data_IF_644359490976
#
_entry.id   IF_644359490976
#
_cell.length_a   1.000
_cell.length_b   1.000
_cell.length_c   1.000
_cell.angle_alpha   90.00
_cell.angle_beta   90.00
_cell.angle_gamma   90.00
#
_symmetry.space_group_name_H-M   'P 1'
#
loop_
_entity.id
_entity.type
_entity.pdbx_description
1 polymer ?
#
# COMPACT_ATOMS: atom_id res chain seq x y z
N UNK A 1 3.75 17.25 -36.61
CA UNK A 1 2.55 17.13 -36.34
C UNK A 1 2.16 15.59 -36.23
N UNK A 2 3.26 14.36 -35.68
CA UNK A 2 3.17 13.31 -35.62
C UNK A 2 3.23 12.90 -34.02
N UNK A 3 3.11 13.59 -33.97
CA UNK A 3 3.41 13.28 -32.12
C UNK A 3 2.06 13.45 -31.27
N UNK A 4 1.12 13.64 -31.29
CA UNK A 4 -0.15 13.96 -31.28
C UNK A 4 -0.76 12.78 -30.60
N UNK A 5 -1.31 11.93 -32.04
CA UNK A 5 -1.75 11.08 -32.27
C UNK A 5 -0.87 9.79 -31.53
N UNK A 6 0.41 9.42 -31.62
CA UNK A 6 1.24 8.64 -30.89
C UNK A 6 1.18 8.64 -29.21
N UNK A 7 1.06 9.73 -28.92
CA UNK A 7 1.12 10.74 -27.58
C UNK A 7 -0.61 9.96 -26.65
N UNK A 8 -1.55 10.27 -27.36
CA UNK A 8 -3.33 9.70 -27.11
C UNK A 8 -3.06 8.32 -27.22
N UNK A 9 -2.63 7.28 -27.99
CA UNK A 9 -2.76 6.12 -28.15
C UNK A 9 -1.85 5.17 -26.53
N UNK A 10 -0.66 5.99 -26.60
CA UNK A 10 -0.03 5.66 -25.02
C UNK A 10 -0.75 6.01 -23.97
N UNK A 11 -1.40 6.87 -24.28
CA UNK A 11 -2.43 7.71 -22.96
C UNK A 11 -3.70 6.30 -22.62
N UNK A 12 -4.10 6.00 -23.98
CA UNK A 12 -5.31 5.19 -23.58
C UNK A 12 -4.60 3.87 -23.33
N UNK A 13 -3.67 3.38 -23.77
CA UNK A 13 -2.99 2.02 -23.27
C UNK A 13 -2.65 2.19 -21.79
N UNK A 14 -2.10 2.94 -21.51
CA UNK A 14 -1.84 3.57 -19.66
C UNK A 14 -2.63 3.72 -19.05
N UNK A 15 -3.85 3.77 -19.89
CA UNK A 15 -5.70 3.98 -18.82
C UNK A 15 -5.66 2.55 -18.78
N UNK A 16 -5.83 2.10 -19.68
CA UNK A 16 -5.94 0.63 -20.08
C UNK A 16 -5.72 -0.44 -19.23
N UNK A 17 -4.62 -0.09 -19.01
CA UNK A 17 -3.48 -0.65 -17.54
C UNK A 17 -3.98 -0.71 -16.30
N UNK A 18 -3.90 0.89 -15.98
CA UNK A 18 -4.36 1.14 -14.78
C UNK A 18 -5.99 0.98 -14.65
N UNK A 19 -7.20 1.12 -15.33
CA UNK A 19 -7.80 0.46 -15.60
C UNK A 19 -7.84 -1.09 -14.50
N UNK A 20 -7.02 -2.24 -15.61
CA UNK A 20 -7.13 -3.12 -15.30
C UNK A 20 -6.65 -3.92 -13.87
N UNK A 21 -5.97 -2.62 -13.36
CA UNK A 21 -5.24 -2.68 -12.33
C UNK A 21 -5.98 -2.61 -11.19
N UNK A 22 -7.03 -1.24 -10.76
CA UNK A 22 -7.75 -0.68 -9.76
C UNK A 22 -8.74 -0.66 -10.29
N UNK A 23 -9.47 -0.77 -11.17
CA UNK A 23 -10.47 -0.62 -11.92
C UNK A 23 -10.60 0.76 -11.72
N UNK A 24 -12.15 1.67 -11.65
CA UNK A 24 -12.44 3.08 -11.86
C UNK A 24 -12.00 3.97 -11.54
N UNK A 25 -10.99 3.61 -10.39
CA UNK A 25 -10.61 5.26 -9.70
C UNK A 25 -9.06 5.57 -10.44
N UNK A 26 -8.60 4.44 -11.02
CA UNK A 26 -7.52 5.48 -12.04
C UNK A 26 -8.01 6.43 -13.07
N UNK A 27 -9.38 6.54 -13.42
CA UNK A 27 -9.99 7.38 -14.22
C UNK A 27 -10.02 8.77 -12.96
N UNK A 28 -10.04 8.44 -11.66
CA UNK A 28 -9.60 9.88 -10.71
C UNK A 28 -8.53 10.65 -10.92
N UNK A 29 -7.14 9.79 -11.13
CA UNK A 29 -6.16 10.32 -11.37
C UNK A 29 -5.62 10.42 -12.81
N UNK A 30 -6.18 9.92 -13.68
CA UNK A 30 -5.41 10.67 -14.86
C UNK A 30 -6.50 11.44 -15.49
N UNK A 31 -8.02 11.61 -15.88
CA UNK A 31 -8.72 11.81 -16.66
C UNK A 31 -8.60 13.72 -16.01
N UNK A 32 -8.65 13.87 -14.83
CA UNK A 32 -8.97 15.46 -14.39
C UNK A 32 -7.32 15.98 -14.98
N UNK A 33 -6.34 15.58 -15.39
CA UNK A 33 -5.29 16.27 -16.13
C UNK A 33 -5.32 16.71 -17.24
N UNK A 34 -5.66 15.59 -18.39
CA UNK A 34 -6.45 16.61 -20.10
C UNK A 34 -7.18 17.31 -19.68
N UNK A 35 -8.91 16.94 -18.88
CA UNK A 35 -9.96 17.72 -19.01
C UNK A 35 -9.31 19.16 -18.43
N UNK A 36 -8.38 19.53 -17.51
CA UNK A 36 -7.88 20.60 -16.97
C UNK A 36 -6.52 21.25 -18.13
N UNK A 37 -6.29 20.64 -19.12
CA UNK A 37 -5.45 21.11 -19.90
C UNK A 37 -5.22 22.61 -19.90
N UNK A 38 -6.08 23.06 -20.24
CA UNK A 38 -6.96 25.23 -20.41
C UNK A 38 -6.02 25.85 -19.17
N UNK A 39 -6.30 25.00 -17.88
CA UNK A 39 -5.98 25.51 -16.45
C UNK A 39 -4.18 25.25 -16.51
N UNK A 40 -3.56 24.22 -17.14
CA UNK A 40 -2.04 24.21 -17.06
C UNK A 40 -1.55 24.86 -17.90
N UNK A 41 -2.18 24.43 -19.48
CA UNK A 41 -1.27 24.43 -20.27
C UNK A 41 -1.29 26.16 -20.77
N UNK A 42 -0.35 27.23 -20.48
CA UNK A 42 0.43 28.36 -21.03
C UNK A 42 0.68 28.61 -22.82
N UNK A 43 2.22 27.67 -22.62
CA UNK A 43 2.49 27.41 -24.31
C UNK A 43 2.85 26.00 -24.90
N UNK A 44 2.43 26.02 -25.96
CA UNK A 44 2.13 25.40 -26.74
C UNK A 44 0.57 24.92 -26.79
N UNK A 45 -0.25 25.79 -26.45
CA UNK A 45 -1.74 25.68 -26.86
C UNK A 45 -2.06 24.87 -27.78
N UNK A 46 -3.13 23.87 -28.01
CA UNK A 46 -3.56 23.70 -29.59
C UNK A 46 -4.74 24.95 -30.13
N UNK A 47 -4.40 24.68 -31.47
CA UNK A 47 -5.49 26.00 -32.34
C UNK A 47 -6.58 25.15 -32.17
N UNK A 48 -7.19 24.23 -31.69
CA UNK A 48 -8.62 24.51 -31.38
C UNK A 48 -8.48 22.78 -30.29
N UNK A 49 -8.90 23.59 -28.81
CA UNK A 49 -9.52 22.16 -27.89
C UNK A 49 -10.10 21.05 -28.15
N UNK A 50 -11.24 21.44 -29.66
CA UNK A 50 -11.75 20.03 -30.19
C UNK A 50 -11.08 18.82 -30.05
N UNK A 51 -9.66 19.73 -30.82
CA UNK A 51 -8.60 17.88 -31.59
C UNK A 51 -7.92 17.41 -30.01
N UNK A 52 -7.75 18.28 -28.87
CA UNK A 52 -7.40 17.75 -27.76
C UNK A 52 -8.58 16.86 -27.05
N UNK A 53 -9.99 16.82 -26.70
CA UNK A 53 -10.78 16.51 -26.64
C UNK A 53 -11.00 15.44 -27.57
N UNK A 54 -10.96 15.08 -28.76
CA UNK A 54 -11.08 13.81 -29.38
C UNK A 54 -9.84 13.33 -29.11
N UNK A 55 -8.77 13.77 -28.87
CA UNK A 55 -7.81 12.71 -28.60
C UNK A 55 -8.06 11.93 -27.04
N UNK A 56 -8.54 12.71 -26.23
CA UNK A 56 -8.86 12.18 -25.30
C UNK A 56 -10.12 11.20 -24.81
N UNK A 57 -10.97 11.64 -25.91
CA UNK A 57 -11.73 10.93 -26.11
C UNK A 57 -11.47 9.62 -26.65
N UNK A 58 -10.20 9.18 -27.86
CA UNK A 58 -9.88 8.13 -27.99
C UNK A 58 -9.06 7.60 -27.06
N UNK A 59 -8.12 7.88 -26.11
CA UNK A 59 -7.54 7.67 -25.50
C UNK A 59 -8.42 6.34 -24.07
N UNK A 60 -9.43 7.20 -23.97
CA UNK A 60 -10.59 6.53 -22.91
C UNK A 60 -11.31 5.10 -23.72
N UNK A 61 -11.15 5.76 -24.93
CA UNK A 61 -11.91 4.58 -25.95
C UNK A 61 -11.02 3.23 -26.26
N UNK A 62 -9.74 3.52 -26.15
CA UNK A 62 -8.71 2.65 -26.28
C UNK A 62 -8.78 2.20 -24.44
N UNK A 63 -8.86 2.51 -24.32
CA UNK A 63 -8.97 1.95 -22.22
C UNK A 63 -9.68 1.18 -21.88
N UNK A 64 -10.76 1.86 -22.21
CA UNK A 64 -12.65 0.72 -22.05
C UNK A 64 -12.32 -0.50 -22.83
N UNK A 65 -12.00 -0.23 -24.23
CA UNK A 65 -11.47 -1.67 -24.95
C UNK A 65 -10.98 -2.50 -24.53
N UNK A 66 -9.30 -2.56 -24.44
CA UNK A 66 -8.74 -2.96 -23.16
C UNK A 66 -9.15 -3.16 -21.68
N UNK A 67 -9.87 -3.25 -20.82
CA UNK A 67 -10.66 -3.67 -20.22
C UNK A 67 -12.33 -4.73 -20.36
N UNK A 68 -12.59 -4.05 -21.54
CA UNK A 68 -13.98 -4.57 -21.83
C UNK A 68 -13.26 -6.35 -22.52
N UNK A 69 -12.51 -6.23 -23.34
CA UNK A 69 -11.62 -7.12 -24.10
C UNK A 69 -11.11 -8.29 -23.05
N UNK A 70 -10.82 -8.42 -21.80
CA UNK A 70 -10.71 -9.15 -20.48
C UNK A 70 -12.11 -9.64 -19.91
N UNK A 71 -12.59 -8.35 -19.41
CA UNK A 71 -14.02 -8.40 -18.51
C UNK A 71 -14.95 -9.68 -19.54
N UNK A 72 -15.01 -9.30 -20.20
CA UNK A 72 -16.00 -9.26 -20.89
C UNK A 72 -16.59 -11.78 -21.32
N UNK A 73 -15.11 -11.97 -21.34
CA UNK A 73 -14.78 -12.84 -21.70
C UNK A 73 -14.55 -13.49 -20.36
N UNK A 74 -14.12 -12.85 -19.04
CA UNK A 74 -13.76 -13.70 -17.98
C UNK A 74 -15.20 -13.67 -17.56
N UNK A 75 -16.44 -12.68 -17.55
CA UNK A 75 -17.76 -12.81 -16.85
C UNK A 75 -18.50 -14.09 -17.77
N UNK A 76 -18.17 -14.03 -18.66
CA UNK A 76 -18.80 -15.31 -19.84
C UNK A 76 -18.24 -16.47 -18.77
N UNK A 77 -17.15 -16.55 -19.02
CA UNK A 77 -16.38 -17.78 -18.32
C UNK A 77 -16.82 -17.91 -16.77
N UNK A 78 -16.74 -17.21 -16.06
CA UNK A 78 -17.10 -17.26 -14.09
C UNK A 78 -18.36 -17.89 -13.75
N UNK A 79 -19.42 -17.69 -14.57
CA UNK A 79 -20.70 -18.21 -13.85
C UNK A 79 -21.46 -16.53 -13.87
N UNK A 80 -23.10 -16.98 -13.52
CA UNK A 80 -23.31 -15.22 -13.47
C UNK A 80 -23.25 -14.72 -11.65
N UNK A 81 -22.44 -15.55 -10.87
CA UNK A 81 -22.04 -14.75 -9.26
C UNK A 81 -20.80 -13.78 -9.96
N UNK A 82 -20.32 -14.36 -10.68
CA UNK A 82 -18.65 -14.08 -11.07
C UNK A 82 -19.09 -12.88 -11.45
N UNK A 83 -19.89 -12.83 -12.66
CA UNK A 83 -20.28 -11.09 -13.69
C UNK A 83 -20.83 -10.24 -13.01
N UNK A 84 -21.76 -10.98 -11.90
CA UNK A 84 -22.29 -9.99 -11.19
C UNK A 84 -21.44 -9.11 -9.80
N UNK A 85 -20.39 -10.04 -9.99
CA UNK A 85 -19.27 -9.08 -8.55
C UNK A 85 -18.32 -8.09 -9.75
N UNK A 86 -17.91 -8.64 -10.50
CA UNK A 86 -17.76 -8.04 -11.62
C UNK A 86 -18.41 -6.48 -12.39
N UNK A 87 -19.15 -6.95 -12.54
CA UNK A 87 -20.37 -5.37 -13.38
C UNK A 87 -20.66 -4.50 -12.07
N UNK A 88 -21.90 -5.53 -11.27
CA UNK A 88 -22.60 -4.70 -10.31
C UNK A 88 -22.12 -4.06 -9.39
N UNK A 89 -21.80 -5.15 -8.35
CA UNK A 89 -21.04 -5.68 -6.66
C UNK A 89 -20.18 -4.09 -7.01
N UNK A 90 -18.84 -4.35 -7.57
CA UNK A 90 -17.64 -3.37 -7.78
C UNK A 90 -18.25 -1.93 -7.28
N UNK A 91 -19.21 -1.34 -8.04
CA UNK A 91 -19.72 -0.17 -7.77
C UNK A 91 -20.45 0.03 -7.18
N UNK A 92 -21.67 0.01 -6.69
CA UNK A 92 -22.60 -0.32 -5.67
C UNK A 92 -22.13 -0.39 -4.92
N UNK A 93 -21.81 -1.57 -4.68
CA UNK A 93 -21.38 -2.29 -2.26
C UNK A 93 -20.64 -0.97 -2.26
N UNK A 94 -19.34 -0.31 -2.92
CA UNK A 94 -18.57 0.52 -2.34
C UNK A 94 -18.48 1.58 -2.65
N UNK A 95 -19.93 2.12 -3.27
CA UNK A 95 -20.66 3.83 -2.91
C UNK A 95 -21.65 3.14 -2.22
N UNK A 96 -22.50 2.53 -1.62
CA UNK A 96 -23.43 2.65 -0.71
C UNK A 96 -23.26 2.04 0.64
N UNK A 97 -22.36 0.42 0.48
CA UNK A 97 -21.99 -0.21 1.91
C UNK A 97 -20.69 0.61 2.81
N UNK A 98 -21.23 1.41 3.48
CA UNK A 98 -20.22 2.62 4.49
C UNK A 98 -18.84 1.73 4.00
N UNK A 99 -17.83 3.18 3.97
CA UNK A 99 -16.20 3.20 4.00
C UNK A 99 -16.09 1.96 5.06
N UNK A 100 -15.69 1.08 5.17
CA UNK A 100 -14.62 -0.02 5.82
C UNK A 100 -13.49 0.83 6.53
N UNK A 101 -12.98 1.79 5.61
CA UNK A 101 -12.28 3.06 6.16
C UNK A 101 -12.59 4.75 6.00
N UNK A 102 -13.93 4.71 6.93
CA UNK A 102 -14.25 6.10 7.22
C UNK A 102 -13.54 6.55 7.92
N UNK A 103 -12.60 7.88 7.51
CA UNK A 103 -11.62 8.43 8.23
C UNK A 103 -12.04 10.00 8.25
N UNK A 104 -11.33 10.59 8.85
CA UNK A 104 -12.08 11.95 9.22
C UNK A 104 -11.15 12.92 7.90
N UNK A 105 -11.85 13.94 7.74
CA UNK A 105 -11.10 14.83 6.67
C UNK A 105 -9.41 15.28 7.27
N UNK A 106 -9.05 15.77 8.37
CA UNK A 106 -7.87 15.92 8.58
C UNK A 106 -6.61 14.66 8.79
N UNK A 107 -7.35 13.42 8.20
CA UNK A 107 -6.66 12.01 8.41
C UNK A 107 -4.87 12.19 7.64
N UNK A 108 -5.38 12.55 6.57
CA UNK A 108 -3.93 12.72 5.15
C UNK A 108 -3.30 13.85 6.46
N UNK A 109 -3.50 14.52 6.93
CA UNK A 109 -2.84 15.45 7.64
C UNK A 109 -1.37 14.96 7.97
N UNK A 110 -1.46 14.08 9.35
CA UNK A 110 -0.59 13.30 9.59
C UNK A 110 0.17 11.93 8.62
N UNK A 111 -0.68 11.38 7.20
CA UNK A 111 0.13 10.75 6.69
C UNK A 111 1.07 11.07 5.43
N UNK A 112 0.71 12.47 5.12
CA UNK A 112 0.97 12.98 4.23
C UNK A 112 2.62 13.09 4.71
N UNK A 113 3.35 13.90 5.81
CA UNK A 113 4.36 13.83 6.52
C UNK A 113 5.15 12.78 6.00
N UNK A 114 4.55 11.85 6.49
CA UNK A 114 5.27 10.53 6.68
C UNK A 114 5.47 9.80 5.17
N UNK A 115 4.46 10.07 4.15
CA UNK A 115 4.72 9.10 3.02
C UNK A 115 5.64 10.09 2.35
N UNK A 116 6.13 11.23 2.83
CA UNK A 116 7.35 12.27 2.05
C UNK A 116 8.18 12.03 3.08
N UNK A 117 8.48 11.58 4.24
CA UNK A 117 9.88 11.28 4.48
C UNK A 117 10.81 10.30 3.01
N UNK A 118 12.21 10.50 3.10
CA UNK A 118 12.92 12.02 3.41
C UNK A 118 12.52 13.34 3.39
N UNK A 119 11.89 13.46 2.51
CA UNK A 119 11.82 15.04 1.62
C UNK A 119 11.52 15.93 2.60
N UNK A 120 10.78 15.66 3.75
CA UNK A 120 10.19 16.27 4.15
C UNK A 120 11.08 16.73 5.45
N UNK A 121 12.15 15.84 5.90
CA UNK A 121 12.99 16.57 6.87
C UNK A 121 14.07 17.17 6.41
N UNK A 122 14.15 17.65 4.91
CA UNK A 122 15.10 18.72 4.09
C UNK A 122 14.94 20.19 4.21
N UNK A 123 15.56 20.93 4.66
CA UNK A 123 14.93 22.57 4.97
C UNK A 123 15.10 22.92 3.52
N UNK A 124 16.05 22.24 2.77
CA UNK A 124 16.12 22.34 1.35
C UNK A 124 14.89 22.12 0.49
N UNK A 125 14.38 21.16 0.79
CA UNK A 125 13.29 20.27 -0.16
C UNK A 125 11.89 21.71 0.24
N UNK A 126 11.88 22.08 1.70
CA UNK A 126 10.62 23.18 1.38
C UNK A 126 11.01 24.29 0.60
N UNK A 127 12.20 24.56 0.60
CA UNK A 127 12.80 26.13 -0.31
C UNK A 127 12.10 26.05 -1.36
N UNK A 128 12.81 24.53 -1.77
CA UNK A 128 12.44 24.43 -3.56
C UNK A 128 10.78 24.52 -3.74
N UNK A 129 9.92 23.75 -2.51
CA UNK A 129 8.50 24.39 -2.73
C UNK A 129 7.64 25.49 -2.68
N UNK A 130 8.98 26.24 -2.00
CA UNK A 130 8.77 27.68 -1.91
C UNK A 130 8.54 28.53 -3.09
N UNK A 131 9.60 27.97 -3.94
CA UNK A 131 10.22 28.21 -5.02
C UNK A 131 9.34 28.32 -6.14
N UNK A 132 8.42 26.81 -6.30
CA UNK A 132 7.39 26.30 -6.86
C UNK A 132 6.94 27.55 -7.14
N UNK A 133 6.18 28.52 -6.22
CA UNK A 133 4.87 29.38 -6.44
C UNK A 133 5.42 30.12 -7.66
N UNK A 134 6.65 30.63 -7.78
CA UNK A 134 7.46 31.77 -8.31
C UNK A 134 7.23 31.13 -10.26
N UNK A 135 7.24 29.65 -10.04
CA UNK A 135 7.30 29.46 -11.28
C UNK A 135 6.10 28.68 -11.85
N UNK A 136 5.15 29.37 -11.42
CA UNK A 136 3.68 28.82 -11.78
C UNK A 136 3.11 29.24 -13.26
N UNK A 137 4.26 30.55 -13.80
CA UNK A 137 3.82 30.48 -14.98
C UNK A 137 4.31 29.64 -16.28
N UNK A 138 5.12 28.28 -15.61
CA UNK A 138 5.59 27.08 -16.69
C UNK A 138 4.23 26.54 -16.73
N UNK A 139 3.94 25.80 -18.07
CA UNK A 139 3.21 24.93 -18.21
C UNK A 139 3.32 23.67 -17.75
N UNK A 140 4.70 22.95 -17.26
CA UNK A 140 4.67 21.94 -16.66
C UNK A 140 4.79 21.81 -15.02
N UNK A 141 5.29 22.87 -14.36
CA UNK A 141 4.91 23.42 -13.29
C UNK A 141 3.57 23.29 -12.75
N UNK A 142 2.20 24.12 -13.41
CA UNK A 142 0.93 24.39 -13.49
C UNK A 142 0.41 22.87 -13.50
N UNK A 143 0.86 22.15 -14.53
CA UNK A 143 0.31 20.79 -14.76
C UNK A 143 0.41 19.87 -13.81
N UNK A 144 1.46 19.89 -12.98
CA UNK A 144 1.72 19.17 -11.66
C UNK A 144 1.30 19.56 -10.51
N UNK A 145 1.56 20.75 -10.46
CA UNK A 145 0.20 21.49 -8.85
C UNK A 145 -1.45 21.02 -9.50
N UNK A 146 -1.77 21.14 -10.11
CA UNK A 146 -3.04 20.27 -10.72
C UNK A 146 -2.98 19.80 -10.59
N UNK A 147 -2.77 18.54 -10.87
CA UNK A 147 -2.30 17.37 -10.95
C UNK A 147 -2.29 16.27 -9.87
N UNK A 148 -1.48 17.05 -8.60
CA UNK A 148 -1.23 16.68 -7.29
C UNK A 148 -2.45 17.40 -6.51
N UNK A 149 -3.09 18.46 -6.71
CA UNK A 149 -3.76 19.05 -6.17
C UNK A 149 -5.65 18.19 -6.03
N UNK A 150 -5.96 18.26 -7.34
CA UNK A 150 -6.87 17.62 -7.57
C UNK A 150 -7.33 16.44 -7.26
N UNK A 151 -5.96 15.56 -7.44
CA UNK A 151 -6.15 13.92 -6.90
C UNK A 151 -6.25 13.98 -5.25
N UNK A 152 -5.06 15.01 -4.66
CA UNK A 152 -5.11 14.54 -3.42
C UNK A 152 -6.63 15.20 -3.49
N UNK A 153 -7.10 16.41 -3.20
CA UNK A 153 -8.69 16.73 -2.86
C UNK A 153 -9.59 15.56 -2.99
N UNK A 154 -9.73 15.23 -4.57
CA UNK A 154 -10.87 13.97 -4.50
C UNK A 154 -10.49 12.66 -3.35
N UNK A 155 -9.15 12.68 -3.22
CA UNK A 155 -8.89 11.41 -1.61
C UNK A 155 -9.30 12.06 -0.63
N UNK A 156 -9.49 13.60 -0.20
CA UNK A 156 -9.59 13.77 1.12
C UNK A 156 -10.74 13.93 1.21
N UNK A 157 -11.96 14.13 -0.07
CA UNK A 157 -13.14 14.35 -0.11
C UNK A 157 -13.88 12.58 0.06
N UNK A 158 -13.13 11.91 -0.36
CA UNK A 158 -13.65 10.41 -0.23
C UNK A 158 -13.70 9.81 1.06
N UNK A 159 -14.76 9.28 1.77
CA UNK A 159 -14.61 8.81 3.05
C UNK A 159 -13.55 7.43 2.95
N UNK A 160 -13.75 6.90 2.16
CA UNK A 160 -12.55 5.43 1.99
C UNK A 160 -11.54 6.41 1.74
N UNK A 161 -10.56 5.99 2.85
CA UNK A 161 -9.30 6.54 3.35
C UNK A 161 -8.13 5.66 3.62
N UNK A 162 -7.26 5.46 2.46
CA UNK A 162 -6.03 4.97 3.00
C UNK A 162 -4.18 5.40 2.49
N UNK A 163 -3.35 5.18 3.10
CA UNK A 163 -1.88 6.06 2.82
C UNK A 163 -1.76 5.87 1.43
N UNK A 164 -1.67 4.65 0.72
CA UNK A 164 -1.23 4.08 -0.64
C UNK A 164 -2.14 4.76 -1.84
N UNK A 165 -3.58 5.12 -1.87
CA UNK A 165 -4.14 5.87 -2.34
C UNK A 165 -3.49 7.35 -2.91
N UNK A 166 -2.76 7.85 -2.08
CA UNK A 166 -1.67 9.15 -2.33
C UNK A 166 -0.31 8.42 -3.42
N UNK A 167 0.21 7.02 -3.53
CA UNK A 167 1.15 7.25 -4.34
C UNK A 167 1.45 7.51 -5.71
N UNK A 168 0.15 7.67 -6.64
CA UNK A 168 0.06 8.18 -7.73
C UNK A 168 0.20 9.31 -7.81
N UNK A 169 0.09 10.53 -6.71
CA UNK A 169 0.25 12.19 -6.69
C UNK A 169 2.03 11.96 -6.44
N UNK A 170 2.63 11.14 -6.11
CA UNK A 170 3.85 11.13 -5.57
C UNK A 170 4.81 11.69 -6.74
N UNK A 171 4.46 11.50 -8.06
CA UNK A 171 5.40 11.67 -8.93
C UNK A 171 5.27 12.88 -9.68
N UNK A 172 3.78 13.76 -9.24
CA UNK A 172 3.99 15.11 -9.91
C UNK A 172 4.52 15.86 -8.24
N UNK A 173 4.50 15.65 -7.30
CA UNK A 173 5.37 15.87 -6.15
C UNK A 173 6.88 15.84 -6.61
N UNK A 174 7.39 15.01 -6.65
CA UNK A 174 8.83 14.58 -7.28
C UNK A 174 9.37 16.03 -8.46
N UNK A 175 8.59 15.71 -9.32
CA UNK A 175 8.70 16.93 -10.19
C UNK A 175 8.69 18.29 -10.10
N UNK A 176 7.85 18.81 -8.69
CA UNK A 176 7.67 19.87 -8.39
C UNK A 176 8.82 20.44 -7.65
N UNK A 177 9.48 19.37 -6.63
CA UNK A 177 10.42 19.50 -5.95
C UNK A 177 11.91 19.32 -6.54
N UNK A 178 12.03 18.55 -7.32
CA UNK A 178 13.02 18.70 -8.58
C UNK A 178 13.60 19.72 -9.19
N UNK A 179 11.82 20.31 -10.27
CA UNK A 179 12.07 22.08 -10.27
C UNK A 179 12.07 23.03 -9.85
N UNK A 180 11.74 23.14 -8.64
CA UNK A 180 12.05 23.80 -7.20
C UNK A 180 13.47 24.20 -7.08
N UNK A 181 14.09 22.87 -6.91
CA UNK A 181 15.51 22.54 -6.64
C UNK A 181 16.51 23.73 -7.70
N UNK A 182 15.79 23.04 -8.61
CA UNK A 182 17.03 23.54 -9.72
C UNK A 182 16.58 25.03 -10.24
N UNK A 183 15.50 25.47 -9.76
CA UNK A 183 15.00 27.37 -9.84
C UNK A 183 15.89 27.80 -8.38
N UNK A 184 15.98 27.59 -7.53
CA UNK A 184 16.47 27.82 -5.84
C UNK A 184 17.82 28.27 -6.24
N UNK A 185 18.72 28.11 -7.20
CA UNK A 185 20.18 27.93 -7.18
C UNK A 185 20.95 27.53 -6.12
N UNK A 186 22.54 28.06 -6.26
CA UNK A 186 23.32 26.87 -5.16
C UNK A 186 23.30 28.45 -3.83
N UNK A 187 23.12 29.28 -4.39
CA UNK A 187 23.45 30.54 -2.79
C UNK A 187 22.64 30.64 -1.37
N UNK A 188 22.02 28.95 -1.61
CA UNK A 188 21.04 29.25 -0.39
C UNK A 188 21.62 28.24 0.77
N UNK A 189 23.25 27.88 0.67
CA UNK A 189 23.77 26.83 1.22
C UNK A 189 24.08 25.95 2.44
N UNK A 190 22.63 26.78 2.88
CA UNK A 190 22.90 25.53 4.35
C UNK A 190 21.43 24.67 4.26
N UNK A 191 22.05 23.48 3.65
CA UNK A 191 21.06 22.66 3.41
C UNK A 191 21.46 21.43 4.86
N UNK A 192 20.77 22.21 5.72
CA UNK A 192 21.06 21.47 7.33
C UNK A 192 20.83 20.23 7.03
N UNK A 193 22.04 19.26 6.78
CA UNK A 193 22.10 18.01 7.07
C UNK A 193 22.09 17.11 8.31
N UNK A 194 21.57 18.26 9.44
CA UNK A 194 21.48 17.85 10.77
C UNK A 194 20.17 17.13 10.80
N UNK A 195 19.13 17.90 10.33
CA UNK A 195 17.89 16.78 10.34
C UNK A 195 17.68 15.73 9.76
N UNK A 196 17.98 15.58 8.69
CA UNK A 196 18.11 13.93 7.71
C UNK A 196 18.79 13.11 8.70
N UNK A 197 19.70 13.53 9.02
CA UNK A 197 21.06 12.63 9.58
C UNK A 197 20.79 12.55 10.93
N UNK A 198 20.04 13.34 12.02
CA UNK A 198 19.54 13.15 13.66
C UNK A 198 18.66 12.24 12.96
N UNK A 199 17.23 12.55 12.46
CA UNK A 199 15.87 11.48 12.26
C UNK A 199 17.11 9.65 11.88
N UNK A 200 17.61 9.84 11.22
CA UNK A 200 18.37 8.24 10.64
C UNK A 200 18.87 8.13 11.97
N UNK A 201 19.64 8.73 12.44
CA UNK A 201 20.63 8.39 13.58
C UNK A 201 19.32 7.93 14.83
N UNK A 202 18.17 8.39 15.45
CA UNK A 202 16.91 8.44 16.02
C UNK A 202 16.63 7.24 15.66
N UNK A 203 16.29 7.13 14.58
CA UNK A 203 15.26 5.46 13.82
C UNK A 203 16.34 4.87 13.91
N UNK A 204 17.41 4.66 13.89
CA UNK A 204 18.53 3.52 14.07
C UNK A 204 18.62 3.38 15.69
N UNK A 205 18.75 4.53 16.67
CA UNK A 205 19.00 4.41 17.39
C UNK A 205 17.41 3.43 18.61
N UNK A 206 16.86 4.08 17.98
CA UNK A 206 15.28 3.34 18.45
C UNK A 206 15.05 2.07 18.25
N UNK A 207 15.54 1.61 17.08
CA UNK A 207 15.14 0.29 16.79
C UNK A 207 15.89 -0.65 17.45
N UNK A 208 17.37 0.29 17.70
CA UNK A 208 18.58 -0.74 18.54
C UNK A 208 18.14 -0.90 19.89
N UNK A 209 17.44 0.15 20.52
CA UNK A 209 17.11 0.13 21.76
C UNK A 209 16.00 -0.04 21.81
N UNK A 210 15.10 -0.64 21.80
CA UNK A 210 13.41 -0.82 21.86
C UNK A 210 13.41 -2.02 22.36
N UNK A 211 13.97 -2.75 21.69
CA UNK A 211 14.13 -4.52 21.73
C UNK A 211 14.27 -4.67 23.65
N UNK A 212 15.52 -3.74 23.61
CA UNK A 212 15.85 -3.81 25.35
C UNK A 212 15.07 -3.18 26.53
N UNK A 213 13.97 -2.51 25.91
CA UNK A 213 13.05 -1.52 26.51
C UNK A 213 12.22 -2.25 27.79
N UNK A 214 12.08 -2.85 28.51
CA UNK A 214 11.19 -3.44 30.39
C UNK A 214 10.31 -2.67 29.79
N UNK A 215 9.43 -4.31 29.59
CA UNK A 215 7.81 -4.12 29.44
C UNK A 215 7.20 -3.68 27.77
N UNK A 216 7.89 -3.19 27.01
CA UNK A 216 7.81 -2.83 25.42
C UNK A 216 7.50 -4.12 25.01
N UNK A 217 7.54 -4.97 25.31
CA UNK A 217 7.48 -6.43 24.78
C UNK A 217 5.75 -7.26 24.90
N UNK A 218 5.31 -6.64 26.16
CA UNK A 218 4.08 -6.84 26.49
C UNK A 218 3.06 -6.08 25.36
N UNK A 219 3.30 -4.58 24.99
CA UNK A 219 2.50 -4.25 24.26
C UNK A 219 2.75 -4.31 22.75
N UNK A 220 4.46 -4.67 22.45
CA UNK A 220 4.54 -5.16 20.88
C UNK A 220 4.95 -6.15 21.35
N UNK A 221 4.56 -7.37 20.68
CA UNK A 221 5.07 -8.79 21.18
C UNK A 221 6.43 -9.04 20.27
N UNK A 222 6.47 -8.70 19.20
CA UNK A 222 7.47 -8.67 17.61
C UNK A 222 8.75 -7.92 18.22
N UNK A 223 8.57 -6.87 19.00
CA UNK A 223 9.92 -6.32 19.36
C UNK A 223 11.47 -6.33 19.85
N UNK A 224 11.23 -7.61 20.62
CA UNK A 224 12.55 -8.67 21.25
C UNK A 224 13.09 -9.07 19.85
N UNK A 225 12.59 -8.98 18.60
CA UNK A 225 12.80 -10.34 17.30
C UNK A 225 13.48 -8.99 16.18
N UNK A 226 13.49 -7.66 16.81
CA UNK A 226 13.76 -6.72 15.81
C UNK A 226 15.80 -6.73 15.96
N UNK A 227 15.99 -6.74 14.65
CA UNK A 227 17.74 -7.19 14.18
C UNK A 227 18.41 -5.65 14.72
N UNK A 228 19.88 -6.09 15.51
CA UNK A 228 19.85 -4.57 15.77
C UNK A 228 20.91 -4.19 14.46
N UNK A 229 21.69 -4.94 13.73
CA UNK A 229 22.72 -4.80 12.52
C UNK A 229 21.98 -3.57 11.80
N UNK A 230 20.77 -4.02 10.94
CA UNK A 230 20.49 -3.10 9.94
C UNK A 230 20.45 -1.63 10.53
N UNK A 231 19.50 -1.50 12.23
CA UNK A 231 19.28 0.03 13.15
C UNK A 231 20.69 0.21 13.30
N UNK A 232 22.04 -0.35 14.00
CA UNK A 232 23.51 -0.01 13.51
C UNK A 232 23.39 0.88 12.26
N UNK A 233 23.29 0.35 11.18
CA UNK A 233 23.49 0.80 9.78
C UNK A 233 23.17 1.96 9.62
N UNK A 234 21.55 2.35 10.14
CA UNK A 234 20.71 3.47 10.17
C UNK A 234 22.03 4.99 10.56
N UNK A 235 22.21 4.44 11.76
CA UNK A 235 22.98 5.19 12.47
C UNK A 235 24.54 5.83 11.42
N UNK A 236 25.26 4.79 11.03
CA UNK A 236 25.99 4.85 10.25
C UNK A 236 25.68 5.36 8.62
N UNK A 237 24.56 5.00 8.35
CA UNK A 237 23.83 6.18 7.22
C UNK A 237 23.73 7.74 7.51
N UNK A 238 23.24 7.94 9.00
CA UNK A 238 23.14 9.32 9.49
C UNK A 238 24.87 10.25 8.97
N UNK A 239 25.71 9.48 9.31
CA UNK A 239 27.27 9.55 9.44
C UNK A 239 27.43 10.21 7.96
N UNK A 240 27.51 9.19 7.19
CA UNK A 240 27.58 9.12 5.22
C UNK A 240 26.75 10.15 4.64
N UNK A 241 25.34 10.61 5.36
CA UNK A 241 24.44 11.94 4.84
C UNK A 241 25.30 13.11 5.25
N UNK A 242 25.74 13.27 6.62
CA UNK A 242 26.65 14.39 6.54
C UNK A 242 28.12 14.75 5.98
N UNK A 243 28.92 13.51 5.59
CA UNK A 243 30.32 13.73 4.84
C UNK A 243 29.55 13.88 3.54
N UNK A 244 28.83 13.22 2.81
CA UNK A 244 28.78 13.20 1.33
C UNK A 244 28.30 14.27 1.22
N UNK A 245 27.03 14.78 2.06
CA UNK A 245 26.54 15.86 2.23
C UNK A 245 26.93 17.21 1.55
N UNK A 246 28.17 17.17 2.55
CA UNK A 246 28.92 17.92 2.62
C UNK A 246 30.27 18.46 1.35
N UNK A 247 30.59 17.37 0.39
CA UNK A 247 31.49 17.00 -0.58
C UNK A 247 30.28 16.96 -1.76
N UNK A 248 29.31 16.66 -2.57
CA UNK A 248 28.23 17.06 -2.76
C UNK A 248 28.40 18.48 -3.72
N UNK A 249 28.41 19.06 -4.83
CA UNK A 249 28.07 20.02 -5.98
C UNK A 249 26.56 20.34 -5.36
N UNK A 250 26.34 21.33 -4.71
CA UNK A 250 24.42 21.57 -4.51
C UNK A 250 23.84 21.01 -5.82
N UNK A 251 23.40 20.43 -6.66
CA UNK A 251 22.86 20.47 -8.18
C UNK A 251 22.56 18.56 -7.72
N UNK A 252 23.69 18.35 -6.80
CA UNK A 252 23.58 16.81 -6.78
C UNK A 252 22.48 16.25 -5.21
N UNK A 253 22.21 17.08 -4.66
CA UNK A 253 21.12 17.33 -3.57
C UNK A 253 19.81 16.37 -3.22
N UNK A 254 19.60 16.39 -4.32
CA UNK A 254 18.53 15.64 -5.05
C UNK A 254 18.69 14.26 -5.13
N UNK A 255 19.50 13.82 -5.42
CA UNK A 255 20.38 12.12 -5.15
C UNK A 255 20.47 11.73 -4.01
N UNK A 256 20.90 12.61 -3.10
CA UNK A 256 21.40 12.44 -1.95
C UNK A 256 19.97 12.27 -0.84
N UNK A 257 19.36 13.07 -1.28
CA UNK A 257 17.58 12.83 -0.74
C UNK A 257 17.25 11.13 -1.09
N UNK A 258 17.37 11.42 -2.16
CA UNK A 258 16.31 10.21 -2.86
C UNK A 258 17.35 9.44 -2.14
N UNK A 259 18.37 8.74 -2.51
CA UNK A 259 19.56 7.27 -1.78
C UNK A 259 19.28 7.56 -0.46
N UNK A 260 19.00 8.51 0.51
CA UNK A 260 18.67 8.21 2.00
C UNK A 260 17.41 7.32 2.27
N UNK A 261 16.17 8.38 1.44
CA UNK A 261 14.70 7.23 1.31
C UNK A 261 15.18 5.87 0.91
N UNK A 262 15.53 5.42 0.22
CA UNK A 262 15.85 3.88 -0.26
C UNK A 262 16.54 3.48 0.82
N UNK A 263 17.52 3.76 1.54
CA UNK A 263 18.67 3.15 3.01
C UNK A 263 17.86 3.15 3.59
N UNK A 264 16.86 4.33 4.05
CA UNK A 264 15.55 4.38 5.20
C UNK A 264 14.80 3.44 5.20
N UNK A 265 13.86 3.33 4.11
CA UNK A 265 13.19 2.07 3.02
C UNK A 265 14.00 0.37 3.28
N UNK A 266 15.04 -0.10 2.62
CA UNK A 266 15.62 -1.32 3.15
C UNK A 266 16.36 -1.02 4.46
N UNK A 267 17.01 -0.89 5.03
CA UNK A 267 17.17 -1.03 6.08
C UNK A 267 16.09 -1.25 7.97
N UNK A 268 15.17 -0.51 7.59
CA UNK A 268 13.88 -0.30 8.46
C UNK A 268 13.40 -2.17 7.77
N UNK A 269 12.99 -1.80 6.54
CA UNK A 269 12.69 -3.47 6.00
C UNK A 269 13.42 -4.50 6.51
N UNK A 270 14.97 -4.62 6.76
CA UNK A 270 15.50 -5.61 7.14
C UNK A 270 15.34 -5.78 8.61
N UNK A 271 15.39 -4.70 9.32
CA UNK A 271 15.84 -4.71 10.82
C UNK A 271 14.31 -5.53 11.38
N UNK A 272 12.60 -4.92 10.73
CA UNK A 272 11.68 -5.32 11.26
C UNK A 272 10.97 -6.45 10.82
N UNK A 273 10.96 -6.16 9.29
CA UNK A 273 10.28 -7.81 8.69
C UNK A 273 10.78 -8.77 9.30
N UNK A 274 12.00 -9.38 9.46
CA UNK A 274 11.95 -10.36 9.94
C UNK A 274 11.19 -11.22 11.36
N UNK A 275 11.40 -9.99 12.41
CA UNK A 275 10.52 -9.63 13.54
C UNK A 275 8.68 -10.05 13.40
N UNK A 276 8.59 -9.25 12.06
CA UNK A 276 7.11 -9.59 11.86
C UNK A 276 6.69 -10.49 11.27
N UNK A 277 7.11 -11.15 10.53
CA UNK A 277 7.27 -12.31 9.52
C UNK A 277 6.88 -13.67 10.22
N UNK A 278 6.88 -14.04 11.63
CA UNK A 278 5.81 -15.10 11.61
C UNK A 278 4.81 -14.81 12.00
N UNK A 279 3.96 -13.20 12.28
CA UNK A 279 2.76 -13.29 12.64
C UNK A 279 2.16 -13.20 11.09
N UNK A 280 3.09 -12.90 10.09
CA UNK A 280 2.39 -12.75 8.37
C UNK A 280 2.08 -13.95 7.60
N UNK A 281 3.44 -14.88 8.36
CA UNK A 281 3.41 -16.39 7.61
C UNK A 281 2.63 -17.11 7.32
N UNK A 282 1.86 -17.15 6.92
CA UNK A 282 0.22 -18.39 6.98
C UNK A 282 0.74 -19.62 6.69
N UNK A 283 2.24 -19.71 5.86
CA UNK A 283 2.50 -21.13 5.43
C UNK A 283 2.63 -22.60 6.77
N UNK A 284 3.06 -22.37 6.89
CA UNK A 284 3.08 -23.11 8.03
C UNK A 284 2.09 -24.08 8.73
N UNK A 285 0.81 -23.00 9.25
CA UNK A 285 -0.38 -23.33 9.28
C UNK A 285 -1.09 -23.86 8.32
N UNK A 286 -0.70 -23.40 7.61
CA UNK A 286 -1.30 -24.01 6.07
C UNK A 286 -1.32 -25.00 6.09
N UNK A 287 0.12 -25.58 6.10
CA UNK A 287 0.83 -26.87 5.76
C UNK A 287 -0.01 -27.87 6.43
N UNK A 288 -0.19 -27.43 7.59
CA UNK A 288 -0.63 -28.54 8.99
C UNK A 288 -2.06 -28.29 8.53
N UNK A 289 -2.84 -27.66 7.90
CA UNK A 289 -4.59 -27.98 7.89
C UNK A 289 -4.44 -28.66 6.91
N UNK A 290 -3.67 -28.48 5.59
CA UNK A 290 -3.51 -29.61 4.20
C UNK A 290 -3.29 -30.66 4.74
N UNK A 291 -1.73 -31.35 5.74
CA UNK A 291 -2.15 -32.35 5.96
C UNK A 291 -3.23 -33.07 7.25
N UNK A 292 -3.71 -32.61 7.67
CA UNK A 292 -5.22 -33.14 8.09
C UNK A 292 -6.26 -33.01 7.40
N UNK A 293 -6.83 -32.06 6.08
CA UNK A 293 -7.46 -32.49 5.00
C UNK A 293 -7.11 -34.39 4.52
N UNK A 294 -5.65 -34.00 4.05
CA UNK A 294 -4.92 -35.31 3.53
C UNK A 294 -5.31 -36.60 4.19
N UNK A 295 -5.33 -36.42 5.46
CA UNK A 295 -5.37 -37.36 6.53
C UNK A 295 -7.25 -37.58 7.19
N UNK A 296 -8.05 -37.00 6.13
CA UNK A 296 -9.46 -36.88 6.06
C UNK A 296 -10.18 -35.89 7.04
N UNK A 297 -9.76 -35.39 7.20
CA UNK A 297 -10.31 -34.53 8.53
C UNK A 297 -11.10 -33.25 8.14
N UNK A 298 -12.34 -33.33 8.44
CA UNK A 298 -12.96 -31.93 7.81
C UNK A 298 -12.19 -30.80 8.08
N UNK A 299 -12.75 -29.55 7.49
CA UNK A 299 -12.25 -28.27 7.93
C UNK A 299 -13.35 -27.33 7.87
N UNK A 300 -13.24 -26.51 8.92
CA UNK A 300 -14.33 -25.05 9.34
C UNK A 300 -13.67 -24.32 9.42
N UNK A 301 -13.63 -23.19 8.91
CA UNK A 301 -13.73 -21.73 9.24
C UNK A 301 -14.78 -20.92 9.76
N UNK A 302 -14.44 -20.76 11.04
CA UNK A 302 -15.01 -19.66 11.34
C UNK A 302 -15.27 -18.25 11.63
N UNK A 303 -16.09 -17.76 10.90
CA UNK A 303 -16.32 -16.25 10.05
C UNK A 303 -15.76 -15.90 8.60
N UNK A 304 -15.39 -14.64 8.51
CA UNK A 304 -15.01 -14.49 7.09
C UNK A 304 -14.05 -15.40 6.62
N UNK A 305 -13.84 -15.84 5.30
CA UNK A 305 -12.73 -16.94 5.17
C UNK A 305 -12.29 -15.79 3.35
N UNK A 306 -10.80 -16.09 3.40
CA UNK A 306 -10.31 -14.99 2.45
C UNK A 306 -9.88 -15.96 1.47
N UNK A 307 -9.52 -17.61 1.70
CA UNK A 307 -9.00 -17.96 0.89
C UNK A 307 -7.55 -18.64 1.43
N UNK A 308 -7.14 -17.60 2.53
CA UNK A 308 -5.38 -17.55 2.80
C UNK A 308 -5.03 -18.91 2.94
N UNK A 309 -5.49 -19.82 3.50
CA UNK A 309 -4.78 -20.95 3.70
C UNK A 309 -4.57 -21.59 2.68
N UNK A 310 -6.18 -22.28 2.06
CA UNK A 310 -5.87 -22.78 0.67
C UNK A 310 -4.64 -22.26 -0.47
N UNK A 311 -4.46 -20.30 -0.83
CA UNK A 311 -3.22 -20.15 -1.70
C UNK A 311 -2.05 -20.55 -0.85
N UNK A 312 -2.18 -20.31 0.13
CA UNK A 312 -0.44 -20.57 0.68
C UNK A 312 -0.02 -22.17 0.53
N UNK A 313 -1.30 -23.35 1.01
CA UNK A 313 -1.07 -24.49 0.89
C UNK A 313 -1.28 -25.22 -0.72
N UNK A 314 -1.71 -24.47 -1.47
CA UNK A 314 -2.26 -25.50 -2.72
C UNK A 314 -3.67 -26.26 -2.71
N UNK A 315 -4.05 -26.05 -1.75
CA UNK A 315 -5.73 -26.77 -0.92
C UNK A 315 -6.72 -26.63 -2.49
N UNK A 316 -7.27 -27.71 -2.52
CA UNK A 316 -8.14 -27.67 -3.41
C UNK A 316 -9.63 -28.07 -3.02
N UNK A 317 -9.81 -28.78 -2.17
CA UNK A 317 -11.04 -28.70 -1.31
C UNK A 317 -11.47 -27.89 -0.30
N UNK A 318 -12.56 -27.29 -0.30
CA UNK A 318 -13.32 -26.64 -0.03
C UNK A 318 -13.66 -26.60 1.90
N UNK A 319 -12.80 -25.41 2.63
CA UNK A 319 -13.49 -25.45 3.87
C UNK A 319 -14.88 -24.90 4.08
N UNK A 320 -16.11 -25.82 5.08
CA UNK A 320 -16.68 -25.21 5.71
C UNK A 320 -16.50 -23.65 6.28
N UNK A 321 -17.56 -22.85 5.52
CA UNK A 321 -17.44 -21.37 6.25
C UNK A 321 -18.68 -21.26 7.34
N UNK A 322 -18.91 -21.82 8.59
CA UNK A 322 -19.58 -21.28 10.08
C UNK A 322 -19.47 -19.55 10.40
N UNK A 323 -20.94 -19.18 10.64
CA UNK A 323 -21.14 -17.88 10.77
C UNK A 323 -20.62 -17.53 12.39
N UNK A 324 -21.20 -18.89 13.41
CA UNK A 324 -20.61 -18.20 14.10
C UNK A 324 -20.27 -19.59 15.31
N UNK A 325 -20.51 -19.25 16.58
CA UNK A 325 -20.12 -20.79 17.76
C UNK A 325 -20.65 -21.73 17.72
N UNK A 326 -22.11 -21.46 17.79
CA UNK A 326 -23.47 -22.53 17.76
C UNK A 326 -23.53 -22.97 16.50
N UNK A 327 -23.03 -22.15 15.49
CA UNK A 327 -23.39 -23.27 14.06
C UNK A 327 -21.76 -24.52 13.99
N UNK A 328 -20.78 -23.55 14.58
CA UNK A 328 -19.38 -24.41 14.87
C UNK A 328 -20.03 -25.62 15.45
N UNK A 329 -20.67 -25.64 16.63
CA UNK A 329 -20.74 -26.51 17.31
C UNK A 329 -21.50 -27.66 16.89
N UNK A 330 -22.44 -27.43 16.43
CA UNK A 330 -23.66 -28.29 15.26
C UNK A 330 -22.66 -29.22 14.48
N UNK A 331 -22.07 -28.23 14.02
CA UNK A 331 -20.93 -28.69 12.34
C UNK A 331 -20.17 -29.67 13.39
N UNK A 332 -19.74 -29.84 14.53
CA UNK A 332 -18.50 -30.63 15.13
C UNK A 332 -18.99 -31.54 15.29
N UNK A 333 -20.44 -31.90 15.88
CA UNK A 333 -21.03 -32.99 16.26
C UNK A 333 -21.22 -34.09 14.67
N UNK A 334 -21.75 -33.26 13.61
CA UNK A 334 -21.64 -34.00 12.50
C UNK A 334 -20.51 -34.27 11.67
N UNK A 335 -19.22 -33.91 12.52
CA UNK A 335 -18.37 -34.29 11.46
C UNK A 335 -17.01 -34.92 12.63
N UNK A 336 -17.46 -35.79 13.07
CA UNK A 336 -16.20 -36.85 13.87
C UNK A 336 -14.95 -36.27 14.21
N UNK A 337 -13.93 -36.19 12.75
CA UNK A 337 -12.56 -35.71 12.63
C UNK A 337 -12.74 -34.56 12.17
N UNK A 338 -12.48 -33.60 12.75
CA UNK A 338 -12.55 -32.03 12.39
C UNK A 338 -11.37 -31.15 12.85
N UNK A 339 -11.34 -30.01 12.35
CA UNK A 339 -10.45 -29.01 12.72
C UNK A 339 -11.31 -27.91 12.42
N UNK A 340 -11.56 -27.31 13.67
CA UNK A 340 -12.32 -25.56 13.57
C UNK A 340 -11.46 -24.52 13.24
N UNK A 341 -11.31 -23.49 12.49
CA UNK A 341 -9.73 -22.86 12.57
C UNK A 341 -10.76 -21.31 13.15
N UNK A 342 -10.14 -20.88 14.27
CA UNK A 342 -10.56 -19.59 15.16
C UNK A 342 -10.28 -18.58 15.42
N UNK A 343 -10.37 -17.55 15.44
CA UNK A 343 -9.46 -16.25 15.51
C UNK A 343 -9.83 -15.39 16.97
N UNK A 344 -9.00 -15.34 17.76
CA UNK A 344 -8.93 -15.05 19.32
C UNK A 344 -8.05 -14.06 19.63
N UNK A 345 -7.76 -12.91 20.27
CA UNK A 345 -6.94 -11.98 21.11
C UNK A 345 -6.22 -12.61 21.87
N UNK A 346 -4.93 -11.99 22.56
CA UNK A 346 -4.09 -12.76 22.95
C UNK A 346 -4.35 -13.58 24.10
N UNK A 347 -5.04 -12.50 25.33
CA UNK A 347 -6.02 -13.44 26.45
C UNK A 347 -6.70 -14.77 26.02
N UNK A 348 -7.61 -14.48 24.72
CA UNK A 348 -8.37 -15.54 24.76
C UNK A 348 -8.04 -16.87 23.97
N UNK A 349 -6.62 -16.16 23.50
CA UNK A 349 -5.54 -17.68 22.96
C UNK A 349 -5.00 -18.60 23.76
N UNK A 350 -4.56 -17.85 25.06
CA UNK A 350 -3.72 -18.35 26.12
C UNK A 350 -4.93 -19.43 27.06
N UNK A 351 -5.97 -19.26 27.16
CA UNK A 351 -7.48 -19.43 27.82
C UNK A 351 -7.66 -20.72 26.91
N UNK A 352 -7.10 -20.74 25.47
CA UNK A 352 -7.94 -21.87 24.48
C UNK A 352 -6.82 -22.91 24.52
N UNK A 353 -5.17 -22.58 24.32
CA UNK A 353 -4.38 -22.92 24.91
C UNK A 353 -4.17 -23.89 26.08
N UNK A 354 -4.37 -23.32 26.83
CA UNK A 354 -5.16 -24.19 28.25
C UNK A 354 -6.24 -25.19 27.76
N UNK A 355 -6.95 -25.11 27.50
CA UNK A 355 -8.17 -25.96 26.67
C UNK A 355 -7.50 -26.68 25.62
N UNK A 356 -6.25 -26.78 25.34
CA UNK A 356 -6.11 -27.85 24.52
C UNK A 356 -5.79 -27.79 22.82
N UNK A 357 -6.04 -26.80 22.54
CA UNK A 357 -6.42 -25.82 21.20
C UNK A 357 -4.80 -25.99 20.39
N UNK A 358 -4.38 -25.83 19.31
CA UNK A 358 -3.44 -25.26 18.90
C UNK A 358 -3.76 -23.61 18.30
N UNK A 359 -3.03 -22.34 19.20
CA UNK A 359 -3.15 -21.06 18.98
C UNK A 359 -1.16 -20.69 18.21
N UNK A 360 -1.61 -19.87 17.55
CA UNK A 360 -0.32 -19.22 16.80
C UNK A 360 -0.27 -17.52 16.23
N UNK A 361 0.16 -16.38 16.41
CA UNK A 361 0.13 -15.66 16.10
C UNK A 361 -0.57 -15.36 14.54
N UNK A 362 -1.37 -14.52 14.55
CA UNK A 362 -1.97 -14.35 13.24
C UNK A 362 -2.25 -12.72 13.31
N UNK A 363 -1.32 -11.89 12.48
CA UNK A 363 -1.67 -10.64 12.06
C UNK A 363 -1.29 -10.01 13.68
N UNK A 364 -2.05 -9.27 14.01
CA UNK A 364 -2.94 -8.49 15.20
C UNK A 364 -3.80 -9.54 15.98
N UNK A 365 -3.95 -10.65 15.91
CA UNK A 365 -4.44 -11.55 16.63
C UNK A 365 -4.08 -12.84 16.53
N UNK A 366 -4.36 -14.39 16.98
CA UNK A 366 -3.94 -15.33 16.99
C UNK A 366 -5.00 -16.07 15.82
N UNK A 367 -4.74 -17.26 15.27
CA UNK A 367 -5.07 -18.44 15.43
C UNK A 367 -5.22 -19.47 15.78
N UNK A 368 -6.28 -19.94 16.38
CA UNK A 368 -6.65 -21.39 17.30
C UNK A 368 -6.80 -22.27 16.24
N UNK A 369 -6.16 -23.83 16.37
CA UNK A 369 -7.06 -24.96 15.93
C UNK A 369 -7.58 -25.65 17.29
N UNK A 370 -9.05 -25.91 16.51
CA UNK A 370 -9.81 -26.98 17.55
C UNK A 370 -9.78 -28.07 17.06
N UNK A 371 -9.39 -29.05 17.21
CA UNK A 371 -8.92 -30.99 16.56
C UNK A 371 -9.81 -31.73 17.19
N UNK A 372 -10.94 -32.14 16.48
CA UNK A 372 -11.62 -33.35 17.38
C UNK A 372 -11.73 -34.31 16.30
N UNK A 373 -11.64 -35.61 17.47
CA UNK A 373 -11.75 -36.88 16.70
C UNK A 373 -10.11 -37.27 17.29
N UNK A 374 -9.75 -38.37 17.83
CA UNK A 374 -8.67 -39.32 18.33
C UNK A 374 -7.72 -39.54 17.17
N UNK A 375 -6.75 -39.13 16.08
CA UNK A 375 -5.56 -40.06 15.64
C UNK A 375 -5.73 -41.38 16.82
N UNK A 376 -6.29 -42.88 16.37
CA UNK A 376 -5.58 -43.66 16.61
C UNK A 376 -4.50 -43.64 15.22
N UNK A 377 -2.89 -43.54 16.10
CA UNK A 377 -1.85 -44.17 14.97
C UNK A 377 -2.37 -45.48 14.93
N UNK A 378 -2.22 -46.06 13.66
CA UNK A 378 -1.83 -47.57 13.22
C UNK A 378 -0.42 -48.24 14.01
#
# INVERSE_FOLDING_TARGET
RGHGLRGWILCGVGLGWALLSKGPVALLHILPVPLLAPWWMRDGRPARWRGWYAGLALAFLIGVTLVLAWAIPAGLAGGQAYRDAIFLRQTADRMVAGAAHGRPLWWYLPVVPLLLVPWVLWPSAWRAVATVRRLTAESGTRLCLIWGAVVFTAFVLISGKQAHYLLPVLPALALLWDRGWAAAGEDGANHSLALPAGFLALAGIAAAVAPHLPGLERQVPWIGAVRPGPAVLLVVAAGAVVILGRRLAPGRLPVLVTATGLVLSALLHLAVMPALRPNFDVTPLALELRAYQERGYAIAHLGKYNAQWHFAARMTEPFAVVADSAEADSWMEEHPRHVIIRYARAAQAAAREAGGERCSPFRDRWVCLAVGGSAKEP
#
